data_IF_703166734097
#
_entry.id   IF_703166734097
#
_cell.length_a   1.000
_cell.length_b   1.000
_cell.length_c   1.000
_cell.angle_alpha   90.00
_cell.angle_beta   90.00
_cell.angle_gamma   90.00
#
_symmetry.space_group_name_H-M   'P 1'
#
loop_
_entity.id
_entity.type
_entity.pdbx_description
1 polymer ?
#
# COMPACT_ATOMS: atom_id res chain seq x y z
N UNK A 1 25.48 5.64 -8.96
CA UNK A 1 24.51 6.27 -9.68
C UNK A 1 23.68 7.58 -9.35
N UNK A 2 24.82 7.94 -8.34
CA UNK A 2 24.41 9.40 -8.16
C UNK A 2 25.68 10.08 -7.75
N UNK A 3 26.19 11.12 -7.37
CA UNK A 3 26.99 12.13 -7.39
C UNK A 3 27.01 12.77 -5.69
N UNK A 4 25.46 13.45 -5.51
CA UNK A 4 25.28 14.37 -4.26
C UNK A 4 23.78 13.96 -4.17
N UNK A 5 23.35 14.23 -3.32
CA UNK A 5 21.70 14.30 -2.39
C UNK A 5 21.83 15.54 -1.59
N UNK A 6 20.17 15.95 -1.88
CA UNK A 6 19.64 17.32 -0.97
C UNK A 6 18.66 16.86 -0.31
N UNK A 7 17.99 16.77 0.67
CA UNK A 7 16.84 16.29 1.34
C UNK A 7 16.20 17.29 2.06
N UNK A 8 15.42 17.96 1.45
CA UNK A 8 14.22 18.74 2.20
C UNK A 8 13.35 18.93 2.81
N UNK A 9 12.74 18.26 3.77
CA UNK A 9 11.49 17.96 4.47
C UNK A 9 11.07 17.04 4.65
N UNK A 10 12.34 16.22 5.05
CA UNK A 10 11.95 14.55 4.83
C UNK A 10 13.47 13.87 4.63
N UNK A 11 13.37 12.86 5.26
CA UNK A 11 14.87 11.94 5.82
C UNK A 11 13.94 10.42 5.13
N UNK A 12 14.34 9.53 4.92
CA UNK A 12 14.56 8.00 4.85
C UNK A 12 14.29 7.69 6.09
N UNK A 13 14.07 7.93 7.08
CA UNK A 13 13.62 7.45 8.73
C UNK A 13 12.66 7.75 9.29
N UNK A 14 12.04 8.70 8.06
CA UNK A 14 10.51 9.07 8.80
C UNK A 14 9.50 7.81 9.34
N UNK A 15 8.99 8.17 10.19
CA UNK A 15 8.38 7.37 11.48
C UNK A 15 6.74 6.63 10.32
N UNK A 16 6.86 7.70 9.20
CA UNK A 16 5.69 7.51 7.98
C UNK A 16 6.23 7.25 7.02
N UNK A 17 7.61 7.07 6.47
CA UNK A 17 8.35 6.76 5.56
C UNK A 17 8.74 4.97 5.38
N UNK A 18 8.75 4.60 6.59
CA UNK A 18 9.10 2.92 6.96
C UNK A 18 7.48 2.36 7.21
N UNK A 19 7.40 1.04 6.84
CA UNK A 19 6.52 0.31 7.60
C UNK A 19 7.68 -0.33 8.59
N UNK A 20 7.07 -0.93 10.34
CA UNK A 20 8.14 -1.29 10.82
C UNK A 20 8.07 -2.84 11.08
N UNK A 21 6.83 -3.56 10.53
CA UNK A 21 6.54 -5.00 9.85
C UNK A 21 5.60 -5.18 8.73
N UNK A 22 6.63 -6.32 7.89
CA UNK A 22 5.75 -6.80 6.93
C UNK A 22 4.20 -7.23 7.35
N UNK A 23 4.21 -7.70 8.28
CA UNK A 23 2.66 -7.91 8.39
C UNK A 23 1.71 -7.36 8.93
N UNK A 24 2.29 -5.62 9.24
CA UNK A 24 1.46 -4.20 9.34
C UNK A 24 0.87 -4.06 7.51
N UNK A 25 2.24 -4.43 6.43
CA UNK A 25 1.69 -4.19 5.15
C UNK A 25 0.57 -5.06 4.56
N UNK A 26 1.21 -6.08 4.72
CA UNK A 26 0.17 -7.07 4.85
C UNK A 26 -1.21 -7.71 5.02
N UNK A 27 -1.62 -6.68 6.22
CA UNK A 27 -2.94 -7.05 6.84
C UNK A 27 -3.60 -5.42 6.78
N UNK A 28 -2.76 -4.43 5.58
CA UNK A 28 -3.01 -3.40 5.19
C UNK A 28 -3.43 -3.99 3.83
N UNK A 29 -2.79 -4.18 3.07
CA UNK A 29 -3.13 -5.15 1.48
C UNK A 29 -4.29 -5.87 1.58
N UNK A 30 -4.63 -7.05 2.70
CA UNK A 30 -5.94 -7.26 2.70
C UNK A 30 -6.85 -7.14 3.13
N UNK A 31 -7.00 -5.85 3.89
CA UNK A 31 -7.71 -4.79 4.53
C UNK A 31 -8.74 -4.26 2.93
N UNK A 32 -7.78 -3.65 2.20
CA UNK A 32 -8.04 -3.09 1.26
C UNK A 32 -8.79 -4.05 0.45
N UNK A 33 -7.96 -5.57 0.17
CA UNK A 33 -8.68 -6.54 -0.64
C UNK A 33 -10.19 -6.93 -0.55
N UNK A 34 -10.07 -6.87 0.83
CA UNK A 34 -11.37 -6.99 1.47
C UNK A 34 -12.94 -5.75 1.14
N UNK A 35 -12.44 -4.87 1.51
CA UNK A 35 -13.59 -3.36 1.37
C UNK A 35 -13.44 -3.70 -0.63
N UNK A 36 -12.80 -3.89 -1.16
CA UNK A 36 -13.39 -4.06 -2.76
C UNK A 36 -13.59 -5.64 -3.42
N UNK A 37 -14.34 -6.29 -1.96
CA UNK A 37 -14.46 -7.73 -2.30
C UNK A 37 -13.46 -8.74 -3.07
N UNK A 38 -11.87 -8.56 -2.85
CA UNK A 38 -11.22 -9.37 -2.96
C UNK A 38 -10.49 -9.85 -2.06
N UNK A 39 -11.40 -10.88 -1.58
CA UNK A 39 -10.61 -12.07 0.01
C UNK A 39 -9.92 -13.37 -0.02
N UNK A 40 -8.84 -12.73 -0.34
CA UNK A 40 -8.38 -14.11 -0.60
C UNK A 40 -6.32 -13.82 0.24
N UNK A 41 -6.75 -14.87 0.90
CA UNK A 41 -5.44 -15.02 1.94
C UNK A 41 -4.43 -15.36 0.58
N UNK A 42 -4.27 -15.62 -0.41
CA UNK A 42 -2.87 -16.01 -1.20
C UNK A 42 -2.79 -14.44 -1.79
N UNK A 43 -1.35 -13.94 -1.41
CA UNK A 43 -1.04 -12.85 -2.09
C UNK A 43 -1.22 -12.79 -3.39
N UNK A 44 -1.06 -13.76 -4.68
CA UNK A 44 -1.23 -13.57 -5.86
C UNK A 44 -2.28 -13.25 -6.36
N UNK A 45 -3.33 -14.36 -6.06
CA UNK A 45 -4.64 -14.18 -6.00
C UNK A 45 -5.30 -12.54 -5.52
N UNK A 46 -4.96 -12.27 -4.76
CA UNK A 46 -5.41 -10.40 -4.13
C UNK A 46 -4.65 -9.75 -4.68
N UNK A 47 -3.60 -9.94 -5.18
CA UNK A 47 -2.73 -9.17 -6.03
C UNK A 47 -3.56 -9.60 -7.54
N UNK A 48 -3.94 -10.25 -8.27
CA UNK A 48 -4.45 -10.41 -9.44
C UNK A 48 -6.03 -10.02 -9.94
N UNK A 49 -6.25 -9.97 -8.49
CA UNK A 49 -7.96 -9.43 -8.01
C UNK A 49 -8.11 -7.56 -8.10
N UNK A 50 -7.04 -7.00 -7.38
CA UNK A 50 -6.67 -5.72 -7.67
C UNK A 50 -6.35 -5.28 -8.73
N UNK A 51 -5.43 -5.56 -9.86
CA UNK A 51 -5.06 -5.65 -10.95
C UNK A 51 -6.38 -5.31 -11.97
N UNK A 52 -7.52 -6.09 -11.65
CA UNK A 52 -8.48 -5.98 -12.57
C UNK A 52 -9.38 -4.94 -11.76
N UNK A 53 -9.45 -4.23 -10.80
CA UNK A 53 -10.12 -3.40 -9.96
C UNK A 53 -10.28 -1.62 -10.78
N UNK A 54 -10.99 -1.22 -11.31
CA UNK A 54 -11.28 0.47 -11.59
C UNK A 54 -9.77 1.29 -10.28
N UNK A 55 -8.89 2.24 -11.39
CA UNK A 55 -8.39 2.63 -10.41
C UNK A 55 -9.07 4.13 -9.52
N UNK A 56 -9.87 4.51 -9.78
CA UNK A 56 -10.69 5.31 -9.04
C UNK A 56 -11.39 4.61 -7.67
N UNK A 57 -11.81 3.18 -7.89
CA UNK A 57 -12.32 2.62 -6.78
C UNK A 57 -11.43 2.04 -5.74
N UNK A 58 -9.92 2.13 -6.55
CA UNK A 58 -8.98 1.94 -5.35
C UNK A 58 -8.66 2.45 -4.73
N UNK A 59 -8.30 4.20 -5.50
CA UNK A 59 -8.15 5.08 -4.12
C UNK A 59 -9.20 5.85 -3.78
N UNK A 60 -10.47 5.70 -4.29
CA UNK A 60 -11.57 6.08 -3.18
C UNK A 60 -11.35 5.07 -2.26
N UNK A 61 -11.41 4.15 -1.85
CA UNK A 61 -11.25 3.05 -0.49
C UNK A 61 -10.21 3.53 0.20
N UNK A 62 -9.10 3.78 -0.36
CA UNK A 62 -8.18 4.08 0.37
C UNK A 62 -7.69 5.28 1.00
N UNK A 63 -8.58 6.61 0.70
CA UNK A 63 -8.63 7.72 0.88
C UNK A 63 -9.62 7.56 2.12
N UNK A 64 -10.81 6.73 2.40
CA UNK A 64 -11.56 6.62 3.52
C UNK A 64 -11.17 6.60 4.77
N UNK A 65 -9.25 6.21 4.80
CA UNK A 65 -8.96 5.02 6.20
C UNK A 65 -7.77 6.85 5.98
N UNK A 66 -7.62 7.32 5.56
CA UNK A 66 -6.97 8.41 5.83
C UNK A 66 -7.13 9.67 6.65
#
# INVERSE_FOLDING_TARGET
LFHRVISQSGTAVGVWAVNSSPDTSRSQAHRLGRALNCSMDDSKELRDCLLEKDAMELTKVDQQWT
#
